data_IF_300774240073
#
_entry.id   IF_300774240073
#
_cell.length_a   1.000
_cell.length_b   1.000
_cell.length_c   1.000
_cell.angle_alpha   90.00
_cell.angle_beta   90.00
_cell.angle_gamma   90.00
#
_symmetry.space_group_name_H-M   'P 1'
#
loop_
_entity.id
_entity.type
_entity.pdbx_description
1 polymer ?
#
# COMPACT_ATOMS: atom_id res chain seq x y z
N UNK A 1 -25.98 -34.59 2.95
CA UNK A 1 -26.87 -33.51 3.20
C UNK A 1 -25.87 -32.50 4.23
N UNK A 2 -25.18 -31.40 4.09
CA UNK A 2 -24.77 -30.32 4.76
C UNK A 2 -25.68 -29.37 5.65
N UNK A 3 -25.93 -29.62 6.88
CA UNK A 3 -26.95 -28.89 7.99
C UNK A 3 -27.32 -27.71 7.08
N UNK A 4 -28.77 -27.45 6.97
CA UNK A 4 -29.45 -26.06 6.15
C UNK A 4 -28.67 -24.80 6.69
N UNK A 5 -28.62 -24.83 7.93
CA UNK A 5 -27.23 -23.33 8.37
C UNK A 5 -25.66 -23.66 7.97
N UNK A 6 -25.34 -24.42 7.39
CA UNK A 6 -23.72 -23.83 6.26
C UNK A 6 -24.34 -23.40 4.83
N UNK A 7 -25.50 -23.57 4.60
CA UNK A 7 -26.27 -23.28 3.01
C UNK A 7 -26.19 -21.51 3.49
N UNK A 8 -26.87 -20.98 4.60
CA UNK A 8 -27.03 -19.84 4.73
C UNK A 8 -25.82 -19.32 4.53
N UNK A 9 -25.26 -20.28 5.62
CA UNK A 9 -23.43 -19.37 5.92
C UNK A 9 -23.02 -18.95 4.87
N UNK A 10 -22.92 -19.94 3.59
CA UNK A 10 -22.18 -19.81 2.62
C UNK A 10 -22.87 -18.59 1.61
N UNK A 11 -23.80 -18.68 1.64
CA UNK A 11 -24.52 -17.68 0.79
C UNK A 11 -24.53 -16.26 1.42
N UNK A 12 -24.14 -16.32 2.68
CA UNK A 12 -23.85 -14.91 3.27
C UNK A 12 -22.00 -14.19 2.74
N UNK A 13 -21.38 -15.88 3.03
CA UNK A 13 -20.22 -15.20 2.85
C UNK A 13 -20.04 -15.08 1.18
N UNK A 14 -20.93 -15.09 0.28
CA UNK A 14 -20.37 -14.77 -1.18
C UNK A 14 -20.84 -13.47 -0.73
N UNK A 15 -22.33 -12.99 -0.77
CA UNK A 15 -22.61 -11.21 -0.25
C UNK A 15 -21.70 -10.44 0.17
N UNK A 16 -20.93 -11.20 0.86
CA UNK A 16 -20.18 -10.27 1.86
C UNK A 16 -18.59 -9.91 0.78
N UNK A 17 -18.52 -11.50 0.35
CA UNK A 17 -17.50 -11.02 -0.76
C UNK A 17 -17.31 -10.47 -1.73
N UNK A 18 -18.78 -9.91 -2.08
CA UNK A 18 -18.88 -9.33 -3.11
C UNK A 18 -19.15 -7.20 -2.74
N UNK A 19 -19.54 -7.42 -1.56
CA UNK A 19 -19.74 -6.13 -1.04
C UNK A 19 -18.67 -5.68 -0.31
N UNK A 20 -17.49 -6.48 -0.11
CA UNK A 20 -16.59 -6.03 0.76
C UNK A 20 -15.38 -5.64 0.14
N UNK A 21 -15.08 -6.16 -1.32
CA UNK A 21 -14.59 -5.41 -2.21
C UNK A 21 -14.74 -3.85 -2.85
N UNK A 22 -15.93 -4.26 -3.03
CA UNK A 22 -16.62 -3.37 -3.09
C UNK A 22 -16.56 -1.97 -2.84
N UNK A 23 -16.63 -2.21 -1.52
CA UNK A 23 -16.21 -0.61 -0.49
C UNK A 23 -15.06 -0.24 -0.52
N UNK A 24 -14.22 -1.05 -0.55
CA UNK A 24 -12.33 -0.60 -0.52
C UNK A 24 -11.93 -0.34 -1.95
N UNK A 25 -12.99 -0.88 -2.89
CA UNK A 25 -12.44 -0.21 -4.52
C UNK A 25 -13.15 1.50 -4.60
N UNK A 26 -14.26 1.64 -4.27
CA UNK A 26 -14.77 2.93 -3.47
C UNK A 26 -13.67 3.99 -3.04
N UNK A 27 -13.23 3.06 -1.64
CA UNK A 27 -12.19 4.15 -0.75
C UNK A 27 -11.23 4.09 -1.67
N UNK A 28 -10.32 3.20 -2.61
CA UNK A 28 -9.39 3.26 -3.23
C UNK A 28 -9.71 4.43 -4.15
N UNK A 29 -10.27 4.51 -4.55
CA UNK A 29 -10.87 5.40 -5.74
C UNK A 29 -11.05 7.12 -5.21
N UNK A 30 -11.47 6.74 -3.75
CA UNK A 30 -11.45 8.51 -3.42
C UNK A 30 -10.37 8.51 -2.61
N UNK A 31 -9.23 7.39 -2.26
CA UNK A 31 -7.79 7.77 -2.17
C UNK A 31 -6.84 8.75 -3.38
N UNK A 32 -7.05 8.02 -4.59
CA UNK A 32 -6.65 8.58 -5.67
C UNK A 32 -7.27 9.56 -6.00
N UNK A 33 -8.38 10.10 -5.68
CA UNK A 33 -8.59 11.43 -6.36
C UNK A 33 -8.35 12.46 -5.30
N UNK A 34 -8.45 12.19 -3.88
CA UNK A 34 -7.77 13.15 -2.63
C UNK A 34 -6.01 12.95 -3.05
N UNK A 35 -5.61 12.27 -3.36
CA UNK A 35 -3.94 12.63 -3.83
C UNK A 35 -3.43 13.31 -5.11
N UNK A 36 -4.19 12.84 -5.78
CA UNK A 36 -4.91 14.31 -7.03
C UNK A 36 -4.99 15.54 -6.70
N UNK A 37 -5.58 15.61 -6.06
CA UNK A 37 -6.50 16.91 -5.59
C UNK A 37 -5.00 17.92 -4.51
N UNK A 38 -4.70 17.33 -4.04
CA UNK A 38 -3.17 17.85 -3.57
C UNK A 38 -1.80 17.05 -3.45
N UNK A 39 -1.70 16.85 -4.99
CA UNK A 39 -0.38 17.09 -6.10
C UNK A 39 0.76 17.55 -5.20
N UNK A 40 -0.03 19.04 -4.95
CA UNK A 40 1.48 20.18 -5.00
C UNK A 40 1.84 20.14 -3.37
N UNK A 41 1.09 19.19 -2.40
CA UNK A 41 1.66 19.02 -1.35
C UNK A 41 2.93 18.63 -0.92
N UNK A 42 3.83 18.80 -0.60
CA UNK A 42 5.16 18.07 -0.52
C UNK A 42 5.27 17.13 0.55
N UNK A 43 4.16 17.34 1.82
CA UNK A 43 4.34 16.20 2.57
C UNK A 43 3.68 15.39 1.83
N UNK A 44 3.13 14.76 1.36
CA UNK A 44 2.29 13.55 0.83
C UNK A 44 3.58 12.45 0.11
N UNK A 45 3.45 11.69 0.03
CA UNK A 45 4.19 10.48 -0.67
C UNK A 45 3.41 10.32 -1.66
N UNK A 46 3.39 11.51 -2.73
CA UNK A 46 1.83 11.24 -3.97
C UNK A 46 2.45 9.99 -4.86
N UNK A 47 3.80 9.86 -5.43
CA UNK A 47 4.38 8.76 -6.20
C UNK A 47 3.55 7.60 -5.76
N UNK A 48 4.06 7.14 -5.06
CA UNK A 48 3.85 5.88 -4.22
C UNK A 48 2.42 5.83 -3.77
N UNK A 49 1.53 6.81 -3.11
CA UNK A 49 0.37 6.44 -3.16
C UNK A 49 -0.91 6.45 -4.32
N UNK A 50 -0.62 7.54 -4.92
CA UNK A 50 -0.83 7.13 -6.55
C UNK A 50 -0.93 5.54 -7.11
N UNK A 51 0.66 5.41 -7.00
CA UNK A 51 0.68 3.66 -7.44
C UNK A 51 -0.20 2.73 -6.87
N UNK A 52 0.04 2.79 -5.28
CA UNK A 52 -0.87 1.70 -4.60
C UNK A 52 -2.47 1.84 -4.59
N UNK A 53 -2.61 3.31 -4.85
CA UNK A 53 -4.13 3.12 -5.09
C UNK A 53 -4.32 2.62 -6.23
N UNK A 54 -3.87 2.68 -7.46
CA UNK A 54 -4.04 2.46 -9.22
C UNK A 54 -4.00 0.79 -8.76
N UNK A 55 -3.17 0.22 -8.01
CA UNK A 55 -2.98 -1.41 -7.90
C UNK A 55 -3.90 -1.81 -7.20
N UNK A 56 -4.75 -1.21 -5.91
CA UNK A 56 -5.67 -1.34 -5.31
C UNK A 56 -6.81 -1.65 -6.05
N UNK A 57 -7.35 -1.02 -6.53
CA UNK A 57 -8.45 -0.46 -7.49
C UNK A 57 -8.18 -1.58 -8.40
N UNK A 58 -7.04 -2.04 -9.19
CA UNK A 58 -6.99 -3.25 -10.47
C UNK A 58 -7.09 -4.54 -9.35
N UNK A 59 -6.78 -4.81 -8.38
CA UNK A 59 -7.29 -5.96 -7.24
C UNK A 59 -8.75 -6.24 -7.05
N UNK A 60 -9.17 -4.99 -6.13
CA UNK A 60 -10.45 -4.95 -5.57
C UNK A 60 -11.67 -5.27 -6.79
N UNK A 61 -11.42 -4.72 -8.35
CA UNK A 61 -11.84 -5.14 -9.32
C UNK A 61 -12.55 -6.03 -9.74
N UNK A 62 -11.19 -6.67 -9.99
CA UNK A 62 -10.79 -8.23 -10.27
C UNK A 62 -11.49 -9.37 -9.50
N UNK A 63 -11.51 -8.64 -8.32
CA UNK A 63 -11.89 -9.29 -6.97
C UNK A 63 -13.65 -9.63 -6.77
N UNK A 64 -14.25 -8.13 -7.15
CA UNK A 64 -15.69 -7.97 -7.79
C UNK A 64 -16.12 -8.56 -8.50
N UNK A 65 -15.18 -8.59 -9.90
CA UNK A 65 -16.01 -9.20 -11.18
C UNK A 65 -15.55 -10.87 -10.60
N UNK A 66 -15.03 -11.40 -10.11
CA UNK A 66 -14.94 -13.05 -9.45
C UNK A 66 -15.82 -13.10 -8.50
N UNK A 67 -16.16 -12.51 -7.92
CA UNK A 67 -17.33 -12.75 -6.70
C UNK A 67 -18.68 -12.55 -7.25
N UNK A 68 -19.04 -11.79 -8.17
CA UNK A 68 -20.28 -11.25 -8.97
C UNK A 68 -20.77 -12.41 -9.58
N UNK A 69 -19.89 -12.72 -10.89
CA UNK A 69 -19.99 -14.22 -11.52
C UNK A 69 -20.29 -15.13 -10.42
N UNK A 70 -19.52 -15.96 -9.35
CA UNK A 70 -19.71 -16.90 -8.39
C UNK A 70 -21.15 -16.72 -7.64
N UNK A 71 -21.63 -15.45 -7.33
CA UNK A 71 -23.08 -15.00 -7.07
C UNK A 71 -23.93 -14.97 -7.57
N UNK A 72 -23.79 -14.60 -9.04
CA UNK A 72 -24.72 -15.29 -9.86
C UNK A 72 -24.52 -17.09 -10.25
N UNK A 73 -23.74 -17.73 -9.82
CA UNK A 73 -23.67 -19.17 -10.08
C UNK A 73 -23.32 -19.83 -8.90
N UNK A 74 -23.93 -20.09 -7.86
CA UNK A 74 -23.50 -20.60 -7.07
C UNK A 74 -23.62 -22.22 -7.01
N UNK A 75 -22.77 -23.01 -6.08
CA UNK A 75 -22.73 -24.25 -6.55
C UNK A 75 -23.30 -25.42 -6.52
N UNK A 76 -24.43 -25.80 -6.33
CA UNK A 76 -25.64 -26.12 -5.84
C UNK A 76 -26.34 -26.04 -7.17
N UNK A 77 -25.72 -25.50 -8.36
CA UNK A 77 -26.11 -25.39 -9.70
C UNK A 77 -25.17 -26.47 -10.56
N UNK A 78 -24.34 -27.25 -10.10
CA UNK A 78 -23.18 -28.68 -10.54
C UNK A 78 -23.94 -30.19 -10.21
N UNK A 79 -24.23 -30.03 -8.51
CA UNK A 79 -24.67 -31.19 -8.27
C UNK A 79 -25.98 -31.89 -8.69
N UNK A 80 -26.89 -31.12 -9.54
CA UNK A 80 -28.38 -31.31 -9.72
C UNK A 80 -28.21 -31.66 -11.27
N UNK A 81 -27.94 -32.54 -11.32
CA UNK A 81 -27.98 -33.50 -13.02
C UNK A 81 -29.56 -33.55 -13.51
N UNK A 82 -30.67 -33.37 -12.97
CA UNK A 82 -31.78 -33.26 -13.67
C UNK A 82 -32.92 -32.53 -14.41
N UNK A 83 -31.97 -30.78 -14.21
CA UNK A 83 -33.53 -29.68 -14.36
C UNK A 83 -32.63 -29.29 -15.90
N UNK A 84 -33.09 -29.50 -16.71
CA UNK A 84 -32.50 -28.62 -18.40
C UNK A 84 -32.78 -27.55 -18.00
N UNK A 85 -33.31 -26.56 -17.44
CA UNK A 85 -33.21 -25.25 -17.16
C UNK A 85 -31.78 -24.62 -16.60
N UNK A 86 -31.45 -25.32 -15.98
CA UNK A 86 -29.62 -24.54 -15.53
C UNK A 86 -28.65 -24.68 -16.63
N UNK A 87 -28.92 -25.24 -18.23
CA UNK A 87 -27.40 -25.71 -18.68
C UNK A 87 -26.52 -24.21 -19.40
N UNK A 88 -28.19 -23.16 -19.73
CA UNK A 88 -27.55 -21.71 -20.12
C UNK A 88 -26.51 -21.43 -19.46
N UNK A 89 -26.81 -20.99 -18.17
CA UNK A 89 -25.78 -20.63 -16.84
C UNK A 89 -24.43 -21.78 -16.68
N UNK A 90 -24.39 -22.55 -16.95
CA UNK A 90 -23.13 -23.21 -16.31
C UNK A 90 -22.40 -23.46 -17.88
N UNK A 91 -23.03 -23.16 -19.14
CA UNK A 91 -22.12 -22.90 -20.00
C UNK A 91 -21.83 -21.20 -20.35
N UNK A 92 -22.55 -20.44 -19.86
CA UNK A 92 -22.20 -18.96 -19.91
C UNK A 92 -20.95 -18.84 -18.60
N UNK A 93 -20.94 -19.39 -17.53
CA UNK A 93 -19.68 -19.28 -16.53
C UNK A 93 -18.60 -20.60 -17.32
N UNK A 94 -19.08 -21.20 -17.87
CA UNK A 94 -17.62 -22.03 -18.47
C UNK A 94 -17.06 -21.54 -19.71
N UNK A 95 -17.57 -20.63 -20.54
CA UNK A 95 -17.61 -19.75 -21.30
C UNK A 95 -17.11 -18.33 -20.57
N UNK A 96 -17.53 -17.63 -19.38
CA UNK A 96 -16.62 -16.43 -19.21
C UNK A 96 -15.32 -17.25 -18.56
N UNK A 97 -15.04 -18.16 -17.82
CA UNK A 97 -13.75 -18.40 -17.06
C UNK A 97 -12.82 -18.34 -18.32
N UNK A 98 -13.44 -19.55 -19.56
CA UNK A 98 -12.56 -20.10 -20.49
C UNK A 98 -11.85 -18.28 -21.16
N UNK A 99 -12.70 -17.40 -21.43
CA UNK A 99 -12.46 -16.12 -22.15
C UNK A 99 -12.05 -15.02 -21.26
N UNK A 100 -12.18 -14.48 -19.90
CA UNK A 100 -11.61 -13.51 -19.19
C UNK A 100 -11.30 -14.56 -17.55
N UNK A 101 -11.21 -15.59 -17.69
CA UNK A 101 -10.71 -16.20 -16.59
C UNK A 101 -8.83 -15.93 -16.11
N UNK A 102 -8.22 -16.25 -17.33
CA UNK A 102 -6.30 -16.42 -17.38
C UNK A 102 -6.21 -14.56 -17.06
N UNK A 103 -7.20 -13.69 -17.82
CA UNK A 103 -7.42 -12.23 -17.75
C UNK A 103 -7.12 -11.51 -16.65
N UNK A 104 -8.70 -12.35 -16.12
CA UNK A 104 -9.05 -11.40 -14.45
C UNK A 104 -7.82 -12.02 -13.33
N UNK A 105 -7.39 -13.17 -13.47
CA UNK A 105 -6.23 -13.53 -12.85
C UNK A 105 -5.24 -13.09 -12.81
N UNK A 106 -4.22 -12.77 -14.00
CA UNK A 106 -3.43 -12.08 -14.56
C UNK A 106 -3.43 -10.58 -14.15
N UNK A 107 -4.36 -9.75 -14.32
CA UNK A 107 -4.68 -8.68 -13.69
C UNK A 107 -4.87 -8.61 -12.37
N UNK A 108 -4.95 -9.39 -11.39
CA UNK A 108 -5.14 -9.62 -10.09
C UNK A 108 -3.82 -9.87 -9.64
N UNK A 109 -3.36 -11.01 -10.12
CA UNK A 109 -1.40 -11.41 -9.44
C UNK A 109 -0.48 -10.42 -10.30
N UNK A 110 -0.66 -10.03 -10.79
CA UNK A 110 -0.01 -8.54 -11.50
C UNK A 110 -0.67 -7.80 -10.36
N UNK A 111 -1.01 -7.21 -9.87
CA UNK A 111 -1.58 -5.92 -9.15
C UNK A 111 -0.71 -6.06 -7.90
N UNK A 112 -1.22 -7.21 -7.29
CA UNK A 112 -0.32 -8.15 -5.91
C UNK A 112 0.67 -8.02 -6.15
N UNK A 113 2.02 -8.59 -6.95
CA UNK A 113 3.45 -8.73 -7.54
C UNK A 113 3.61 -7.79 -7.56
N UNK A 114 2.79 -6.97 -8.45
CA UNK A 114 3.76 -5.60 -8.34
C UNK A 114 3.45 -4.08 -7.17
N UNK A 115 2.71 -4.45 -6.39
CA UNK A 115 2.44 -4.19 -4.73
C UNK A 115 4.21 -4.83 -3.78
N UNK A 116 3.85 -5.67 -3.71
CA UNK A 116 5.03 -6.20 -3.34
C UNK A 116 6.67 -5.56 -3.72
N UNK A 117 7.05 -5.80 -5.00
CA UNK A 117 8.14 -4.77 -5.33
C UNK A 117 7.91 -3.30 -5.32
N UNK A 118 7.11 -2.62 -5.38
CA UNK A 118 6.99 -1.44 -4.84
C UNK A 118 6.93 -1.38 -3.26
N UNK A 119 7.09 -2.48 -2.57
CA UNK A 119 7.39 -2.16 -1.13
C UNK A 119 8.83 -2.42 -1.03
N UNK A 120 9.45 -2.85 -1.48
CA UNK A 120 11.16 -3.01 -1.65
C UNK A 120 11.63 -1.37 -2.25
N UNK A 121 10.86 -1.12 -2.93
CA UNK A 121 11.45 0.41 -3.49
C UNK A 121 11.60 1.45 -2.67
N UNK A 122 9.95 1.24 -1.59
CA UNK A 122 10.00 2.42 -0.27
C UNK A 122 10.75 1.74 0.72
N UNK A 123 11.24 0.63 0.83
CA UNK A 123 12.08 0.45 1.73
C UNK A 123 13.12 0.80 1.24
N UNK A 124 13.96 0.35 0.46
CA UNK A 124 15.21 1.05 0.16
C UNK A 124 15.09 2.70 0.24
N UNK A 125 14.44 3.35 -0.36
CA UNK A 125 13.81 4.81 0.01
C UNK A 125 14.21 5.40 1.27
N UNK A 126 13.46 4.68 2.22
CA UNK A 126 13.74 4.35 3.63
C UNK A 126 15.18 4.68 3.94
N UNK A 127 15.81 3.07 3.86
CA UNK A 127 17.06 3.43 3.87
C UNK A 127 17.85 4.29 3.72
N UNK A 128 17.83 5.03 2.35
CA UNK A 128 18.86 5.75 1.73
C UNK A 128 18.65 7.06 2.85
N UNK A 129 16.93 7.42 3.16
CA UNK A 129 17.12 8.58 3.94
C UNK A 129 17.52 8.30 5.47
N UNK A 130 17.78 7.22 5.88
CA UNK A 130 18.50 6.66 7.17
C UNK A 130 19.52 7.10 7.09
N UNK A 131 20.31 6.42 6.16
CA UNK A 131 21.93 6.58 5.97
C UNK A 131 22.38 7.99 5.72
N UNK A 132 21.85 8.94 4.79
CA UNK A 132 22.31 10.19 4.57
C UNK A 132 20.96 11.25 4.85
N UNK A 133 21.04 11.90 6.40
CA UNK A 133 20.13 12.44 6.29
C UNK A 133 20.56 14.00 5.77
N UNK A 134 21.44 14.57 5.31
CA UNK A 134 21.55 15.69 5.26
C UNK A 134 21.95 15.95 3.77
N UNK A 135 22.08 14.75 3.08
CA UNK A 135 22.14 14.92 1.15
C UNK A 135 20.85 15.41 0.82
N UNK A 136 20.89 16.66 -0.44
CA UNK A 136 19.84 17.13 -1.14
C UNK A 136 19.34 16.03 -1.75
N UNK A 137 17.91 15.79 -1.52
CA UNK A 137 16.54 14.76 -2.13
C UNK A 137 17.10 14.57 -3.43
N UNK A 138 18.10 14.98 -4.07
CA UNK A 138 17.89 14.92 -5.02
C UNK A 138 18.20 13.27 -6.14
N UNK A 139 18.59 12.43 -5.34
CA UNK A 139 18.35 10.79 -5.48
C UNK A 139 17.08 10.49 -5.76
N UNK A 140 16.02 10.70 -4.81
CA UNK A 140 14.59 9.91 -5.19
C UNK A 140 13.71 10.79 -5.24
N UNK A 141 13.94 12.25 -6.10
CA UNK A 141 12.80 13.32 -6.70
C UNK A 141 11.14 12.20 -7.20
N UNK A 142 9.81 12.75 -6.80
CA UNK A 142 9.04 12.20 -7.34
C UNK A 142 8.91 12.29 -8.31
N UNK A 143 9.28 12.84 -9.73
CA UNK A 143 9.29 11.97 -10.76
C UNK A 143 10.18 10.84 -11.05
N UNK A 144 11.17 10.87 -10.69
CA UNK A 144 11.90 9.31 -10.39
C UNK A 144 11.68 8.69 -10.02
N UNK A 145 10.88 8.37 -8.83
CA UNK A 145 10.22 7.79 -7.73
C UNK A 145 8.84 7.08 -8.84
N UNK A 146 7.97 7.52 -9.79
CA UNK A 146 7.19 7.39 -10.30
C UNK A 146 8.07 6.32 -12.26
N UNK A 147 9.04 7.13 -12.75
CA UNK A 147 9.73 6.39 -13.45
C UNK A 147 10.01 4.78 -13.14
N UNK A 148 10.70 4.74 -11.87
CA UNK A 148 11.06 3.37 -11.10
C UNK A 148 10.19 2.84 -10.55
N UNK A 149 8.71 3.11 -10.21
CA UNK A 149 7.59 2.47 -9.85
C UNK A 149 7.10 1.98 -11.56
N UNK A 150 7.32 2.39 -12.31
CA UNK A 150 6.66 2.53 -13.85
C UNK A 150 7.59 1.35 -14.86
N UNK A 151 9.03 1.22 -14.28
CA UNK A 151 9.81 0.15 -14.76
C UNK A 151 9.73 -0.82 -13.99
N UNK A 152 9.41 -1.54 -12.44
CA UNK A 152 9.39 -2.46 -12.08
C UNK A 152 7.71 -2.72 -12.30
N UNK A 153 7.08 -1.98 -12.70
CA UNK A 153 5.52 -2.64 -13.26
C UNK A 153 5.55 -3.12 -14.76
N UNK A 154 6.59 -2.67 -15.57
CA UNK A 154 6.77 -3.01 -16.84
C UNK A 154 7.51 -4.85 -16.23
N UNK A 155 8.34 -4.56 -15.67
CA UNK A 155 9.24 -5.74 -15.33
C UNK A 155 8.20 -7.06 -14.87
N UNK A 156 7.36 -6.83 -14.11
CA UNK A 156 6.88 -7.18 -13.35
C UNK A 156 5.44 -7.99 -14.29
N UNK A 157 4.86 -7.17 -14.97
CA UNK A 157 4.03 -7.46 -16.16
C UNK A 157 4.60 -8.36 -16.95
N UNK A 158 5.72 -8.13 -17.40
CA UNK A 158 6.75 -8.92 -18.50
C UNK A 158 7.03 -10.38 -17.64
N UNK A 159 7.42 -10.63 -16.75
CA UNK A 159 7.19 -11.94 -15.91
C UNK A 159 6.11 -12.08 -15.66
N UNK A 160 4.82 -12.26 -15.39
CA UNK A 160 3.49 -12.41 -15.54
C UNK A 160 2.85 -12.88 -16.96
N UNK A 161 3.74 -12.26 -18.08
CA UNK A 161 2.67 -12.40 -19.11
C UNK A 161 3.38 -13.56 -19.95
N UNK A 162 4.86 -14.31 -19.50
CA UNK A 162 5.55 -14.98 -20.05
C UNK A 162 5.01 -16.47 -20.21
N UNK A 163 4.11 -16.99 -18.96
CA UNK A 163 3.43 -17.84 -18.06
C UNK A 163 2.63 -17.75 -18.98
N UNK A 164 1.54 -16.75 -19.35
CA UNK A 164 0.08 -16.46 -19.77
C UNK A 164 -0.02 -16.83 -21.05
N UNK A 165 1.17 -16.73 -22.11
CA UNK A 165 1.47 -17.27 -23.34
C UNK A 165 2.14 -18.61 -23.52
N UNK A 166 2.24 -19.09 -22.35
CA UNK A 166 2.35 -20.46 -22.13
C UNK A 166 1.27 -21.52 -21.74
N UNK A 167 1.62 -22.99 -22.20
CA UNK A 167 0.71 -24.20 -22.04
C UNK A 167 0.55 -23.77 -20.41
N UNK A 168 1.48 -22.96 -19.88
CA UNK A 168 1.44 -22.77 -18.14
C UNK A 168 0.53 -21.79 -17.51
N UNK A 169 -0.54 -21.21 -18.20
CA UNK A 169 -1.01 -20.21 -17.81
C UNK A 169 -1.86 -20.73 -15.99
N UNK A 170 -2.07 -19.41 -15.66
CA UNK A 170 -2.96 -19.65 -14.17
C UNK A 170 -4.47 -18.90 -14.36
N UNK A 171 -5.01 -19.94 -13.73
CA UNK A 171 -6.56 -19.03 -13.78
C UNK A 171 -6.95 -19.72 -12.38
N UNK A 172 -7.08 -18.39 -11.76
CA UNK A 172 -8.47 -18.77 -10.28
C UNK A 172 -9.50 -19.04 -10.23
N UNK A 173 -9.47 -20.25 -9.41
CA UNK A 173 -11.00 -20.55 -9.49
C UNK A 173 -11.54 -20.36 -8.36
N UNK A 174 -12.33 -20.33 -8.26
CA UNK A 174 -13.48 -19.72 -6.71
C UNK A 174 -13.77 -20.76 -5.90
N UNK A 175 -14.43 -22.06 -6.52
CA UNK A 175 -15.06 -22.82 -6.40
C UNK A 175 -14.46 -23.76 -6.05
N UNK A 176 -12.68 -24.45 -6.28
CA UNK A 176 -11.52 -25.31 -5.68
C UNK A 176 -10.86 -23.87 -4.69
N UNK A 177 -10.94 -22.71 -4.69
CA UNK A 177 -10.29 -21.91 -3.65
C UNK A 177 -8.79 -22.02 -3.79
N UNK A 178 -8.76 -22.05 -5.10
CA UNK A 178 -7.17 -22.37 -5.42
C UNK A 178 -7.11 -21.61 -6.88
N UNK A 179 -5.33 -21.33 -7.07
CA UNK A 179 -4.89 -20.89 -8.41
C UNK A 179 -4.34 -22.39 -9.25
N UNK A 180 -5.14 -22.53 -10.34
CA UNK A 180 -4.22 -23.74 -11.08
C UNK A 180 -3.91 -23.51 -12.38
N UNK A 181 -3.20 -24.16 -12.40
CA UNK A 181 -2.05 -24.15 -13.87
C UNK A 181 -2.59 -24.96 -15.23
N UNK A 182 -2.81 -24.49 -15.91
CA UNK A 182 -2.94 -25.05 -17.36
C UNK A 182 -2.35 -26.38 -17.55
N UNK A 183 -1.00 -26.36 -17.31
CA UNK A 183 -0.07 -27.65 -17.19
C UNK A 183 0.43 -28.25 -16.08
N UNK A 184 -0.94 -27.87 -14.80
CA UNK A 184 -1.16 -29.07 -13.84
C UNK A 184 -0.44 -30.53 -13.78
N UNK A 185 -0.08 -31.12 -13.00
CA UNK A 185 0.69 -31.06 -11.71
C UNK A 185 1.61 -29.92 -11.47
N UNK A 186 2.61 -29.60 -12.78
CA UNK A 186 3.57 -28.69 -13.20
C UNK A 186 2.81 -27.68 -13.35
N UNK A 187 3.99 -27.38 -13.03
CA UNK A 187 3.99 -24.75 -12.82
C UNK A 187 4.80 -24.60 -13.77
N UNK A 188 4.98 -23.21 -14.11
CA UNK A 188 5.73 -22.60 -15.16
C UNK A 188 6.89 -22.92 -13.81
N UNK A 189 8.24 -22.40 -14.51
CA UNK A 189 9.32 -22.13 -13.55
C UNK A 189 9.37 -20.73 -12.86
N UNK A 190 9.40 -20.10 -13.88
CA UNK A 190 9.05 -18.50 -13.04
C UNK A 190 7.88 -18.65 -12.24
N UNK A 191 6.76 -18.71 -12.27
CA UNK A 191 5.17 -18.96 -11.24
C UNK A 191 5.86 -19.67 -10.45
N UNK A 192 6.38 -20.79 -10.37
CA UNK A 192 7.18 -21.73 -9.03
C UNK A 192 8.09 -20.61 -8.21
N UNK A 193 9.32 -20.23 -9.04
CA UNK A 193 10.27 -19.03 -8.20
C UNK A 193 9.71 -18.09 -7.50
N UNK A 194 8.63 -17.43 -8.23
CA UNK A 194 7.62 -16.53 -7.66
C UNK A 194 6.60 -17.01 -6.53
N UNK A 195 6.32 -17.83 -6.62
CA UNK A 195 5.47 -18.23 -5.69
C UNK A 195 6.37 -18.65 -4.44
N UNK A 196 7.64 -19.32 -4.58
CA UNK A 196 8.91 -19.68 -3.46
C UNK A 196 8.92 -18.59 -2.78
N UNK A 197 9.78 -17.71 -3.39
CA UNK A 197 10.15 -16.69 -2.60
C UNK A 197 9.27 -15.54 -2.79
N UNK A 198 8.14 -15.31 -2.89
CA UNK A 198 7.37 -14.15 -2.23
C UNK A 198 7.57 -13.93 -1.32
N UNK A 199 7.40 -14.89 0.06
CA UNK A 199 7.09 -14.65 1.53
C UNK A 199 8.20 -14.00 2.11
N UNK A 200 9.75 -14.21 1.12
CA UNK A 200 11.09 -13.53 1.30
C UNK A 200 10.90 -12.01 1.46
N UNK A 201 10.55 -11.54 0.40
CA UNK A 201 10.57 -10.14 0.32
C UNK A 201 9.55 -9.40 1.33
N UNK A 202 8.26 -9.24 1.41
CA UNK A 202 7.89 -8.85 2.99
C UNK A 202 8.68 -8.61 4.07
N UNK A 203 8.76 -10.02 4.25
CA UNK A 203 9.71 -10.57 5.81
C UNK A 203 10.90 -9.70 5.30
N UNK A 204 11.81 -9.88 4.24
CA UNK A 204 12.77 -8.65 4.47
C UNK A 204 12.73 -7.74 4.92
N UNK A 205 11.56 -7.13 4.00
CA UNK A 205 11.51 -5.59 4.02
C UNK A 205 11.05 -5.17 5.47
N UNK A 206 10.03 -5.83 6.00
CA UNK A 206 9.41 -5.79 7.39
C UNK A 206 11.02 -5.42 8.48
N UNK A 207 11.91 -6.75 8.52
CA UNK A 207 13.23 -6.34 9.84
C UNK A 207 13.78 -5.13 9.04
N UNK A 208 14.19 -4.47 7.69
CA UNK A 208 14.90 -3.25 7.28
C UNK A 208 14.11 -2.27 7.74
N UNK A 209 12.41 -2.20 7.53
CA UNK A 209 11.76 -1.05 8.04
C UNK A 209 11.94 -0.60 9.45
N UNK A 210 11.99 -1.99 10.28
CA UNK A 210 11.93 -2.13 11.73
C UNK A 210 13.37 -1.93 12.35
N UNK A 211 14.55 -2.21 11.46
CA UNK A 211 15.99 -1.72 11.81
C UNK A 211 16.13 -0.28 11.53
N UNK A 212 15.01 0.07 10.33
CA UNK A 212 15.42 2.03 9.98
C UNK A 212 14.52 2.67 11.22
N UNK A 213 13.94 2.59 11.83
CA UNK A 213 13.12 2.87 12.56
C UNK A 213 13.55 2.42 14.00
N UNK A 214 13.90 1.36 14.65
CA UNK A 214 14.85 1.20 15.60
C UNK A 214 16.00 2.04 15.29
N UNK A 215 16.83 2.55 14.68
CA UNK A 215 18.26 3.23 14.30
C UNK A 215 17.48 4.82 14.65
N UNK A 216 16.90 5.87 13.68
CA UNK A 216 16.10 6.68 14.21
C UNK A 216 15.60 6.97 15.86
N UNK A 217 15.02 5.84 16.32
CA UNK A 217 14.70 5.96 17.72
C UNK A 217 16.14 5.84 18.87
N UNK A 218 17.15 5.35 18.67
CA UNK A 218 18.30 4.97 19.01
C UNK A 218 19.29 5.97 19.04
N UNK A 219 19.17 7.18 17.88
CA UNK A 219 19.72 8.29 17.52
C UNK A 219 19.22 9.27 18.59
N UNK A 220 17.56 9.56 18.28
CA UNK A 220 16.70 11.05 19.11
C UNK A 220 16.85 9.89 20.84
N UNK A 221 16.98 9.08 20.92
CA UNK A 221 17.29 9.05 22.40
C UNK A 221 18.46 8.83 23.17
N UNK A 222 19.81 9.19 21.94
CA UNK A 222 21.27 9.01 22.55
C UNK A 222 21.92 7.84 22.70
N UNK A 223 20.67 6.96 22.54
CA UNK A 223 20.62 5.60 23.27
C UNK A 223 22.72 4.90 22.79
N UNK A 224 22.57 4.89 21.60
CA UNK A 224 23.80 4.47 21.26
C UNK A 224 25.06 5.29 22.13
N UNK A 225 24.98 6.63 22.48
CA UNK A 225 26.01 7.29 23.82
C UNK A 225 25.28 6.62 25.30
N UNK A 226 24.65 5.99 25.12
CA UNK A 226 24.46 5.30 26.56
C UNK A 226 24.71 4.42 26.55
N UNK A 227 24.47 3.28 25.38
CA UNK A 227 25.07 1.84 25.14
C UNK A 227 26.69 2.30 25.14
N UNK A 228 27.37 3.05 24.59
CA UNK A 228 28.96 3.03 24.68
C UNK A 228 29.13 3.61 26.20
N UNK A 229 28.45 4.37 26.52
CA UNK A 229 29.16 4.65 27.65
C UNK A 229 28.68 3.49 29.12
N UNK A 230 27.89 2.56 28.40
CA UNK A 230 27.65 1.37 29.31
C UNK A 230 28.49 0.20 29.18
N UNK A 231 28.84 -0.18 27.88
CA UNK A 231 30.14 -0.74 27.78
C UNK A 231 31.49 -0.27 27.72
N UNK A 232 31.65 0.95 27.42
CA UNK A 232 33.28 2.08 27.57
C UNK A 232 32.86 2.51 28.65
N UNK A 233 33.52 2.18 29.90
CA UNK A 233 33.37 2.79 31.34
C UNK A 233 34.00 3.69 31.61
N UNK A 234 34.31 5.02 30.50
CA UNK A 234 34.51 6.07 30.20
C UNK A 234 33.69 7.69 30.13
N UNK A 235 33.43 8.07 31.31
CA UNK A 235 32.75 9.47 31.68
C UNK A 235 33.59 10.26 30.60
N UNK A 236 33.23 10.58 29.40
CA UNK A 236 33.10 11.88 28.69
C UNK A 236 32.07 12.26 28.18
N UNK A 237 31.34 13.54 29.15
CA UNK A 237 30.06 14.43 28.66
C UNK A 237 30.58 15.23 27.38
N UNK A 238 29.76 14.45 26.48
CA UNK A 238 29.35 15.18 25.32
C UNK A 238 28.70 16.67 25.19
N UNK A 239 29.11 17.73 25.33
CA UNK A 239 28.93 18.84 24.75
C UNK A 239 27.57 19.25 23.63
N UNK A 240 26.62 18.63 24.06
CA UNK A 240 24.87 19.41 23.33
C UNK A 240 25.11 20.18 22.77
N UNK A 241 25.94 20.68 21.39
CA UNK A 241 25.47 21.57 20.40
C UNK A 241 23.98 21.58 19.84
N UNK A 242 23.01 22.26 20.33
CA UNK A 242 21.73 22.53 19.94
C UNK A 242 21.59 23.52 18.81
N UNK A 243 21.36 23.35 17.87
CA UNK A 243 21.06 24.31 16.53
C UNK A 243 19.85 24.00 15.78
N UNK A 244 18.47 24.67 15.51
CA UNK A 244 17.81 24.45 14.76
C UNK A 244 16.70 23.35 14.98
N UNK A 245 16.18 23.28 16.22
CA UNK A 245 14.76 22.87 16.82
C UNK A 245 13.54 22.21 15.47
N UNK A 246 13.14 24.14 15.16
CA UNK A 246 12.23 23.93 14.31
C UNK A 246 11.78 23.45 13.14
N UNK A 247 12.69 23.42 12.15
CA UNK A 247 12.98 22.77 10.85
C UNK A 247 13.02 21.39 10.83
N UNK A 248 13.83 21.23 11.87
CA UNK A 248 14.64 19.62 12.16
C UNK A 248 13.50 18.92 12.32
N UNK A 249 12.35 19.72 13.56
CA UNK A 249 11.92 18.81 14.16
C UNK A 249 10.72 18.04 13.40
N UNK A 250 10.52 19.52 11.92
CA UNK A 250 8.89 19.11 11.05
C UNK A 250 9.22 18.52 10.44
N UNK A 251 10.60 18.13 9.66
CA UNK A 251 11.05 16.89 8.85
C UNK A 251 11.32 16.30 10.01
N UNK A 252 11.57 15.75 10.55
CA UNK A 252 11.46 14.38 11.43
C UNK A 252 10.33 13.86 12.04
N UNK A 253 9.30 15.10 12.21
CA UNK A 253 7.85 14.11 12.14
C UNK A 253 7.39 13.78 10.91
N UNK A 254 7.77 14.45 9.81
CA UNK A 254 6.95 13.88 8.75
C UNK A 254 7.63 12.96 8.29
N UNK A 255 8.89 12.55 8.80
CA UNK A 255 10.05 11.00 8.56
C UNK A 255 9.54 9.95 8.95
N UNK A 256 9.06 10.33 10.39
CA UNK A 256 8.23 9.14 11.49
C UNK A 256 7.53 8.80 10.71
N UNK A 257 6.87 9.91 10.67
CA UNK A 257 5.03 9.77 10.01
C UNK A 257 5.32 9.11 8.90
N UNK A 258 6.32 8.94 7.85
CA UNK A 258 6.51 8.12 6.39
C UNK A 258 6.83 6.99 6.72
N UNK A 259 7.97 6.77 7.96
CA UNK A 259 8.69 5.39 8.35
C UNK A 259 7.17 4.59 8.82
N UNK A 260 6.00 5.27 10.03
CA UNK A 260 5.39 3.74 10.23
C UNK A 260 4.11 3.65 9.17
N UNK A 261 4.22 4.37 8.32
CA UNK A 261 3.58 4.10 7.50
C UNK A 261 4.29 3.02 6.45
N UNK A 262 5.54 2.85 6.08
CA UNK A 262 5.73 1.82 5.34
C UNK A 262 6.17 0.72 5.95
N UNK A 263 6.52 0.66 7.45
CA UNK A 263 6.82 -0.25 8.14
C UNK A 263 4.83 -1.04 8.34
N UNK A 264 3.80 -0.16 8.40
CA UNK A 264 3.07 -0.94 8.64
C UNK A 264 2.36 -1.93 7.23
N UNK A 265 2.69 -0.81 6.06
CA UNK A 265 2.42 -2.39 4.92
C UNK A 265 3.28 -3.33 4.81
N UNK A 266 4.52 -2.89 5.31
CA UNK A 266 5.43 -4.45 5.06
C UNK A 266 5.07 -5.49 6.18
N UNK A 267 4.35 -5.00 7.37
CA UNK A 267 3.47 -6.24 8.12
C UNK A 267 2.47 -6.40 7.46
N UNK A 268 1.49 -5.85 6.94
CA UNK A 268 0.52 -6.75 6.71
C UNK A 268 0.36 -7.60 5.67
N UNK A 269 1.59 -7.06 4.62
CA UNK A 269 2.30 -8.01 3.45
C UNK A 269 2.77 -9.23 4.09
N UNK A 270 3.48 -9.03 4.98
CA UNK A 270 3.86 -9.97 5.78
C UNK A 270 3.50 -11.17 6.55
N UNK A 271 1.89 -10.57 7.68
CA UNK A 271 1.10 -11.37 7.72
C UNK A 271 0.55 -12.36 6.63
N UNK A 272 0.20 -11.45 5.57
CA UNK A 272 -0.79 -12.37 4.54
C UNK A 272 -0.04 -13.60 3.76
N UNK A 273 1.46 -13.19 3.66
CA UNK A 273 2.25 -13.98 2.75
C UNK A 273 2.75 -15.42 4.22
N UNK A 274 2.57 -15.17 5.44
CA UNK A 274 2.96 -15.77 6.43
C UNK A 274 1.92 -17.21 5.89
N UNK A 275 0.57 -16.56 6.33
CA UNK A 275 -0.59 -17.57 5.99
C UNK A 275 -0.76 -18.38 4.70
N UNK A 276 0.14 -17.63 3.50
CA UNK A 276 0.25 -18.31 2.30
C UNK A 276 1.05 -19.09 2.42
N UNK A 277 2.30 -18.71 3.45
CA UNK A 277 3.84 -19.90 3.68
C UNK A 277 3.03 -21.04 4.58
N UNK A 278 2.33 -21.02 5.43
CA UNK A 278 1.65 -21.92 6.42
C UNK A 278 0.43 -22.71 5.78
N UNK A 279 0.25 -22.70 4.67
CA UNK A 279 -0.88 -23.40 3.91
C UNK A 279 0.16 -24.58 3.08
N UNK A 280 1.26 -24.00 2.41
CA UNK A 280 1.94 -24.88 1.31
C UNK A 280 2.98 -25.25 2.30
N UNK A 281 3.51 -25.49 3.66
CA UNK A 281 4.21 -26.43 4.26
C UNK A 281 3.48 -27.04 4.89
N UNK A 282 2.45 -26.68 5.65
CA UNK A 282 1.84 -28.12 6.11
C UNK A 282 0.13 -28.39 5.40
N UNK A 283 0.43 -28.87 4.01
CA UNK A 283 -0.73 -29.12 3.27
C UNK A 283 -1.57 -30.36 3.83
N UNK A 284 -0.77 -31.32 4.36
CA UNK A 284 -1.71 -32.61 5.21
C UNK A 284 -2.76 -31.96 6.37
N UNK A 285 -1.83 -31.39 7.05
CA UNK A 285 -2.54 -30.67 8.81
C UNK A 285 -3.49 -29.55 8.15
N UNK A 286 -3.30 -28.33 6.98
CA UNK A 286 -4.98 -28.06 6.01
C UNK A 286 -5.59 -28.84 6.16
N UNK A 287 -5.71 -30.10 4.87
CA UNK A 287 -6.33 -30.78 4.28
C UNK A 287 -7.22 -31.28 5.82
N UNK A 288 -6.49 -31.06 6.59
CA UNK A 288 -7.02 -32.20 8.10
C UNK A 288 -8.42 -31.45 8.93
N UNK A 289 -8.04 -29.92 8.75
CA UNK A 289 -9.24 -28.88 8.96
C UNK A 289 -10.24 -29.29 9.26
N UNK A 290 -11.41 -28.86 9.64
CA UNK A 290 -12.53 -28.43 9.42
C UNK A 290 -12.58 -27.93 8.00
N UNK A 291 -14.12 -27.92 7.67
CA UNK A 291 -14.18 -27.43 5.84
C UNK A 291 -14.63 -26.06 6.81
N UNK A 292 -15.56 -26.06 7.47
CA UNK A 292 -15.55 -24.29 7.93
C UNK A 292 -14.44 -23.66 7.82
N UNK A 293 -13.60 -24.20 8.64
CA UNK A 293 -12.10 -23.59 9.32
C UNK A 293 -11.36 -23.23 7.89
N UNK A 294 -11.16 -23.65 6.93
CA UNK A 294 -10.72 -23.75 5.41
C UNK A 294 -11.24 -22.92 4.88
N UNK A 295 -12.94 -22.51 4.57
CA UNK A 295 -13.17 -21.48 4.20
C UNK A 295 -13.39 -20.24 4.81
N UNK A 296 -13.12 -20.37 6.27
CA UNK A 296 -12.41 -19.23 6.73
C UNK A 296 -11.52 -18.35 6.89
N UNK A 297 -10.04 -19.56 6.61
CA UNK A 297 -9.01 -19.02 6.53
C UNK A 297 -8.52 -18.24 5.19
N UNK A 298 -9.13 -19.27 3.99
CA UNK A 298 -9.31 -18.66 2.45
C UNK A 298 -9.80 -17.38 2.85
N UNK A 299 -11.02 -16.80 3.39
CA UNK A 299 -11.94 -15.79 2.73
C UNK A 299 -10.63 -14.53 3.52
N UNK A 300 -10.87 -15.15 4.80
CA UNK A 300 -9.84 -13.89 5.51
C UNK A 300 -8.09 -13.62 5.00
N UNK A 301 -7.50 -14.55 4.12
CA UNK A 301 -6.73 -14.33 3.52
C UNK A 301 -6.85 -13.27 1.70
N UNK A 302 -7.80 -14.07 1.86
CA UNK A 302 -8.73 -13.07 0.41
C UNK A 302 -9.66 -11.69 0.60
N UNK A 303 -10.18 -11.60 1.36
CA UNK A 303 -10.32 -9.90 2.04
C UNK A 303 -9.40 -9.29 3.03
N UNK A 304 -8.32 -9.90 2.99
CA UNK A 304 -7.27 -8.92 3.73
C UNK A 304 -6.43 -8.05 2.51
N UNK A 305 -6.56 -8.36 1.34
CA UNK A 305 -6.40 -7.37 0.58
C UNK A 305 -6.36 -6.60 0.37
N UNK A 306 -7.55 -6.28 0.44
CA UNK A 306 -8.29 -5.04 -0.10
C UNK A 306 -8.53 -4.04 0.72
N UNK A 307 -8.59 -4.83 2.02
CA UNK A 307 -8.63 -3.56 3.36
C UNK A 307 -7.16 -3.31 3.52
N UNK A 308 -6.42 -3.90 3.04
CA UNK A 308 -4.78 -3.12 3.65
C UNK A 308 -4.49 -1.51 3.38
N UNK A 309 -5.15 -1.42 2.32
CA UNK A 309 -4.96 0.38 2.01
C UNK A 309 -5.80 0.72 2.71
N UNK A 310 -6.94 0.51 3.07
CA UNK A 310 -7.77 1.57 3.95
C UNK A 310 -7.03 1.79 5.44
N UNK A 311 -6.44 0.19 6.07
CA UNK A 311 -5.57 0.65 7.24
C UNK A 311 -4.10 1.13 6.98
N UNK A 312 -3.66 1.41 5.85
CA UNK A 312 -2.48 1.88 6.37
C UNK A 312 -2.57 3.37 5.71
N UNK A 313 -3.53 3.83 5.35
CA UNK A 313 -3.60 4.82 4.57
C UNK A 313 -4.34 5.62 5.05
N UNK A 314 -5.42 5.10 5.93
CA UNK A 314 -6.68 5.71 6.39
C UNK A 314 -6.37 5.88 8.16
N UNK A 315 -5.82 4.91 8.68
CA UNK A 315 -5.74 3.95 10.15
C UNK A 315 -4.54 4.85 10.75
N UNK A 316 -3.48 4.08 9.92
CA UNK A 316 -2.19 4.44 10.54
C UNK A 316 -1.23 5.46 10.47
N UNK A 317 -1.88 5.78 9.12
CA UNK A 317 -1.41 7.38 8.61
C UNK A 317 -1.90 8.91 8.69
N UNK A 318 -1.60 9.63 9.72
CA UNK A 318 -2.30 10.65 10.13
C UNK A 318 -2.50 11.59 8.86
N UNK A 319 -1.47 12.11 8.58
CA UNK A 319 -1.11 13.04 7.62
C UNK A 319 -2.26 12.35 6.34
N UNK A 320 -2.34 11.47 5.63
CA UNK A 320 -3.47 11.26 4.90
C UNK A 320 -4.50 10.86 5.01
N UNK A 321 -4.92 10.46 6.34
CA UNK A 321 -6.46 10.68 7.02
C UNK A 321 -6.86 12.05 6.88
N UNK A 322 -5.78 13.02 7.27
CA UNK A 322 -6.14 14.15 6.99
C UNK A 322 -6.57 15.08 5.83
N UNK A 323 -5.34 14.35 4.74
CA UNK A 323 -6.14 14.64 3.61
C UNK A 323 -7.02 14.09 2.77
N UNK A 324 -7.54 12.81 3.23
CA UNK A 324 -9.05 12.46 2.74
C UNK A 324 -10.17 13.43 3.57
N UNK A 325 -10.25 13.43 4.72
CA UNK A 325 -10.91 14.26 5.59
C UNK A 325 -11.33 15.74 4.86
N UNK A 326 -10.29 16.40 4.21
CA UNK A 326 -10.19 18.04 3.84
C UNK A 326 -10.54 17.65 2.39
N UNK A 327 -10.85 16.24 1.69
CA UNK A 327 -11.30 16.21 0.17
C UNK A 327 -12.93 15.97 0.25
N UNK A 328 -12.69 15.40 1.57
CA UNK A 328 -14.30 14.68 1.73
C UNK A 328 -14.92 16.31 2.40
N UNK A 329 -14.68 17.08 2.89
CA UNK A 329 -15.46 18.14 3.57
C UNK A 329 -15.87 17.76 4.74
N UNK A 330 -15.51 16.56 5.70
CA UNK A 330 -15.31 16.32 6.95
C UNK A 330 -15.13 17.16 7.91
N UNK A 331 -16.21 17.74 8.36
CA UNK A 331 -15.61 18.94 9.89
C UNK A 331 -15.08 18.27 10.49
N UNK A 332 -13.81 18.38 11.14
CA UNK A 332 -12.95 18.08 12.00
C UNK A 332 -13.70 18.83 13.43
N UNK A 333 -13.93 17.92 14.26
CA UNK A 333 -14.43 18.63 15.26
C UNK A 333 -13.08 19.30 16.23
N UNK A 334 -12.93 20.80 15.74
CA UNK A 334 -12.04 21.77 16.53
C UNK A 334 -11.05 20.95 17.50
N UNK A 335 -9.32 20.13 17.39
CA UNK A 335 -8.61 20.00 18.53
C UNK A 335 -7.95 21.62 17.83
N UNK A 336 -8.95 22.56 19.11
CA UNK A 336 -7.73 23.62 19.84
C UNK A 336 -6.65 23.27 20.14
N UNK A 337 -5.37 23.19 19.19
CA UNK A 337 -4.19 23.28 20.14
C UNK A 337 -3.12 24.05 19.05
N UNK A 338 -2.57 24.87 19.47
CA UNK A 338 -1.49 25.94 18.62
C UNK A 338 -0.37 25.02 18.20
N UNK A 339 0.11 25.47 16.81
CA UNK A 339 1.38 24.74 15.86
C UNK A 339 0.99 24.49 14.04
N UNK A 340 -0.17 25.42 13.80
CA UNK A 340 -0.24 24.72 12.61
C UNK A 340 0.22 26.43 11.44
N UNK A 341 1.29 26.98 11.61
CA UNK A 341 1.53 27.91 10.87
C UNK A 341 2.15 27.05 9.64
N UNK A 342 0.81 26.99 8.78
CA UNK A 342 0.85 26.53 7.19
C UNK A 342 1.78 27.85 6.71
N UNK A 343 2.71 27.88 6.52
CA UNK A 343 3.75 28.62 6.02
C UNK A 343 3.66 28.80 4.50
N UNK A 344 2.35 29.48 3.84
CA UNK A 344 2.37 29.50 2.18
C UNK A 344 3.31 29.99 1.95
N UNK A 345 4.50 29.69 1.23
CA UNK A 345 5.91 30.27 0.96
C UNK A 345 5.50 31.01 -0.54
N UNK A 346 4.02 31.00 -0.77
CA UNK A 346 3.66 31.06 -2.04
C UNK A 346 2.98 32.62 -2.03
N UNK A 347 2.78 33.32 -1.13
CA UNK A 347 2.10 34.93 -0.98
C UNK A 347 3.03 36.27 -0.64
N UNK A 348 4.49 36.03 -0.70
CA UNK A 348 5.39 37.02 -0.68
C UNK A 348 6.05 37.85 -2.01
N UNK A 349 5.74 36.96 -2.99
CA UNK A 349 6.33 37.46 -4.04
C UNK A 349 5.79 38.37 -5.19
N UNK A 350 4.11 39.12 -4.45
CA UNK A 350 3.32 39.66 -5.15
C UNK A 350 2.79 41.39 -5.17
N UNK A 351 3.79 41.67 -3.83
CA UNK A 351 3.53 42.46 -3.59
C UNK A 351 5.04 43.78 -3.20
N UNK A 352 6.06 43.25 -4.18
CA UNK A 352 6.96 44.27 -3.71
C UNK A 352 7.81 44.66 -5.28
N UNK A 353 5.96 45.23 -6.12
CA UNK A 353 6.45 45.99 -7.69
C UNK A 353 5.70 46.45 -7.61
N UNK A 354 5.68 47.97 -6.48
CA UNK A 354 5.24 49.23 -7.40
C UNK A 354 5.72 50.79 -6.38
N UNK A 355 6.94 51.01 -6.83
CA UNK A 355 7.74 52.13 -7.33
C UNK A 355 8.56 52.33 -8.04
N UNK A 356 8.00 53.62 -8.79
CA UNK A 356 8.51 54.86 -9.51
C UNK A 356 8.08 55.60 -9.87
N UNK A 357 8.46 57.08 -9.60
CA UNK A 357 9.54 57.51 -9.84
C UNK A 357 10.08 58.17 -8.56
N UNK A 358 11.59 58.54 -8.88
CA UNK A 358 11.98 59.58 -8.26
C UNK A 358 11.85 60.97 -8.66
N UNK A 359 11.90 62.05 -7.30
CA UNK A 359 12.38 63.50 -8.32
C UNK A 359 13.44 63.80 -7.23
N UNK A 360 14.18 64.02 -7.70
CA UNK A 360 15.39 64.92 -6.86
C UNK A 360 15.30 65.99 -6.50
N UNK A 361 15.41 66.54 -5.15
CA UNK A 361 16.55 68.08 -4.73
C UNK A 361 16.88 67.95 -3.21
N UNK A 362 18.09 68.26 -3.53
CA UNK A 362 18.67 69.51 -2.38
C UNK A 362 19.01 69.22 -1.07
N UNK A 363 19.78 68.57 -0.63
CA UNK A 363 20.61 69.21 0.84
C UNK A 363 20.47 70.73 1.21
N UNK A 364 20.44 71.04 2.05
CA UNK A 364 21.16 71.70 3.04
C UNK A 364 20.40 72.52 4.28
N UNK A 365 20.36 72.23 5.21
CA UNK A 365 20.03 73.42 6.50
C UNK A 365 20.77 73.30 7.57
N UNK A 366 21.51 73.09 8.20
CA UNK A 366 21.80 73.32 9.91
C UNK A 366 22.31 73.96 10.21
N UNK A 367 21.65 75.01 11.31
CA UNK A 367 22.67 76.16 11.78
C UNK A 367 21.70 77.31 12.05
N UNK A 368 20.93 77.41 13.07
CA UNK A 368 20.98 78.52 14.55
C UNK A 368 21.33 80.19 14.32
N UNK A 369 20.67 81.11 15.01
CA UNK A 369 20.93 82.16 15.40
C UNK A 369 19.89 83.40 15.08
N UNK A 370 19.57 84.25 15.75
CA UNK A 370 18.85 85.44 15.65
C UNK A 370 17.44 85.46 15.03
#
# INVERSE_FOLDING_TARGET
MAPESFVVLEWALYICSFFYPLIFFVFDLIMFLAVYRNRNDSCVPVAYMTVMSSIGMLTTFAMCVNSFVYMVLPKDYFEDKSHDKNMLISVLFSAFISMFGAELTLAGSFSYLNALFITVLMTINRIYMALYPFRNNDVFTQPRIFFLCGVISIITFTSMIIPYFSPCYVVFRIESRSFMSGCAPNRHPITAFQNEYAIAIPVTCMFSNFFVVFHFYADRKNLYIKFINLFLKNKRELKNNGSNTSLNDIQARRERTLMRSTTAVTAYLAIYEVGAFLIRTFPTQYAGLPEPLRIAIFYFRYESIPIMNFFIYYVETHSTRQMIRRFLKIKDKKVNTTNTTVVTVAARAQTAGRRRPQTAQNSSTLGRVE
#
